data_IF_769935863242
#
_entry.id   IF_769935863242
#
_cell.length_a   1.000
_cell.length_b   1.000
_cell.length_c   1.000
_cell.angle_alpha   90.00
_cell.angle_beta   90.00
_cell.angle_gamma   90.00
#
_symmetry.space_group_name_H-M   'P 1'
#
loop_
_entity.id
_entity.type
_entity.pdbx_description
1 polymer ?
#
# COMPACT_ATOMS: atom_id res chain seq x y z
N UNK A 1 1.83 16.01 -33.16
CA UNK A 1 2.35 16.56 -31.47
C UNK A 1 3.57 15.67 -31.06
N UNK A 2 5.05 16.68 -31.02
CA UNK A 2 5.96 15.62 -30.60
C UNK A 2 6.17 15.99 -28.87
N UNK A 3 5.86 14.90 -28.15
CA UNK A 3 5.78 14.30 -26.65
C UNK A 3 7.30 15.32 -26.28
N UNK A 4 7.31 16.60 -26.07
CA UNK A 4 8.74 16.91 -25.32
C UNK A 4 9.06 16.74 -24.26
N UNK A 5 9.76 15.59 -23.77
CA UNK A 5 9.75 15.37 -22.79
C UNK A 5 10.52 15.93 -21.60
N UNK A 6 9.76 16.42 -20.70
CA UNK A 6 10.00 17.40 -19.18
C UNK A 6 11.59 17.43 -19.01
N UNK A 7 12.05 18.03 -19.45
CA UNK A 7 13.58 18.48 -19.07
C UNK A 7 13.96 18.22 -17.38
N UNK A 8 13.76 17.44 -16.31
CA UNK A 8 13.84 17.78 -15.27
C UNK A 8 14.50 19.11 -15.01
N UNK A 9 14.75 20.08 -14.17
CA UNK A 9 15.39 21.31 -13.86
C UNK A 9 16.33 20.99 -12.63
N UNK A 10 17.28 21.37 -12.48
CA UNK A 10 18.18 20.92 -11.56
C UNK A 10 17.82 20.58 -9.71
N UNK A 11 16.71 21.69 -9.45
CA UNK A 11 15.74 21.56 -8.22
C UNK A 11 14.85 19.91 -8.69
N UNK A 12 14.45 19.43 -9.64
CA UNK A 12 14.08 18.28 -9.85
C UNK A 12 15.31 17.09 -9.51
N UNK A 13 16.19 17.41 -9.32
CA UNK A 13 17.23 16.61 -9.45
C UNK A 13 17.88 16.14 -7.83
N UNK A 14 17.78 17.25 -7.26
CA UNK A 14 17.92 17.18 -5.93
C UNK A 14 16.53 16.45 -4.80
N UNK A 15 15.35 16.87 -5.74
CA UNK A 15 13.90 16.27 -5.52
C UNK A 15 14.18 14.48 -5.38
N UNK A 16 14.98 14.05 -6.90
CA UNK A 16 14.68 12.56 -7.14
C UNK A 16 15.98 12.11 -6.62
N UNK A 17 17.22 12.81 -5.74
CA UNK A 17 18.13 11.91 -4.73
C UNK A 17 16.92 11.44 -3.35
N UNK A 18 16.81 12.90 -3.07
CA UNK A 18 15.78 12.67 -2.13
C UNK A 18 14.73 11.57 -2.07
N UNK A 19 13.81 11.46 -2.86
CA UNK A 19 13.19 10.47 -2.98
C UNK A 19 13.68 8.87 -3.20
N UNK A 20 14.76 9.18 -3.91
CA UNK A 20 15.48 7.40 -4.15
C UNK A 20 16.19 6.88 -2.70
N UNK A 21 16.47 7.75 -1.80
CA UNK A 21 17.35 7.53 -0.50
C UNK A 21 15.74 7.53 0.05
N UNK A 22 14.27 7.85 -0.32
CA UNK A 22 13.64 7.37 0.31
C UNK A 22 13.03 5.37 0.83
N UNK A 23 12.85 5.54 -0.58
CA UNK A 23 12.37 4.06 -1.62
C UNK A 23 13.54 3.12 -0.61
N UNK A 24 14.70 3.26 -0.61
CA UNK A 24 16.34 2.61 -0.63
C UNK A 24 16.25 2.57 1.17
N UNK A 25 15.93 3.42 1.75
CA UNK A 25 15.82 3.12 3.58
C UNK A 25 14.31 2.12 4.04
N UNK A 26 12.91 2.24 2.90
CA UNK A 26 12.00 1.28 2.67
C UNK A 26 12.64 -0.09 3.05
N UNK A 27 12.74 0.03 2.07
CA UNK A 27 13.24 -1.74 1.07
C UNK A 27 14.41 -2.09 2.65
N UNK A 28 15.55 -1.47 2.93
CA UNK A 28 16.06 -2.01 3.96
C UNK A 28 15.62 -2.50 4.86
N UNK A 29 14.91 -1.85 5.66
CA UNK A 29 14.17 -2.10 6.51
C UNK A 29 12.79 -3.10 6.35
N UNK A 30 12.46 -3.12 5.36
CA UNK A 30 11.61 -4.30 4.74
C UNK A 30 11.61 -5.39 4.34
N UNK A 31 13.11 -5.44 3.82
CA UNK A 31 14.12 -7.36 3.86
C UNK A 31 14.66 -7.32 5.13
N UNK A 32 14.79 -6.42 5.88
CA UNK A 32 15.54 -6.84 7.33
C UNK A 32 14.08 -7.41 7.90
N UNK A 33 13.31 -6.81 8.14
CA UNK A 33 12.05 -7.65 8.59
C UNK A 33 12.08 -9.40 8.17
N UNK A 34 11.86 -9.04 6.66
CA UNK A 34 11.49 -10.70 6.27
C UNK A 34 12.79 -11.24 6.09
N UNK A 35 13.92 -10.75 6.21
CA UNK A 35 14.92 -12.20 6.18
C UNK A 35 15.62 -12.54 7.98
N UNK A 36 14.88 -11.21 9.33
CA UNK A 36 15.55 -11.45 10.45
C UNK A 36 14.24 -12.10 11.34
N UNK A 37 13.03 -11.74 11.02
CA UNK A 37 11.80 -11.52 11.42
C UNK A 37 11.01 -12.80 11.24
N UNK A 38 10.36 -13.18 9.78
CA UNK A 38 9.80 -14.06 9.14
C UNK A 38 10.78 -14.82 8.05
N UNK A 39 12.23 -15.46 8.53
CA UNK A 39 12.56 -16.67 7.78
C UNK A 39 13.23 -17.80 8.96
N UNK A 40 12.38 -17.60 9.83
CA UNK A 40 12.41 -18.96 10.69
C UNK A 40 12.67 -20.32 10.20
N UNK A 41 13.69 -21.01 11.28
CA UNK A 41 13.40 -22.39 9.89
C UNK A 41 12.15 -23.41 9.73
N UNK A 42 11.52 -22.87 10.58
CA UNK A 42 9.85 -23.57 10.76
C UNK A 42 9.35 -22.57 10.06
N UNK A 43 8.85 -22.26 9.37
CA UNK A 43 7.86 -21.23 9.06
C UNK A 43 6.22 -22.02 8.66
N UNK A 44 5.66 -21.34 9.82
CA UNK A 44 4.38 -22.30 10.09
C UNK A 44 2.91 -21.47 8.74
N UNK A 45 2.45 -22.03 8.26
CA UNK A 45 1.89 -21.67 7.24
C UNK A 45 0.81 -20.36 7.50
N UNK A 46 0.72 -20.40 8.89
CA UNK A 46 0.19 -18.77 9.13
C UNK A 46 0.98 -17.67 9.22
N UNK A 47 2.35 -17.78 8.86
CA UNK A 47 3.30 -16.86 8.15
C UNK A 47 3.59 -16.11 6.78
N UNK A 48 2.94 -17.03 6.19
CA UNK A 48 2.96 -17.35 4.72
C UNK A 48 2.73 -15.82 4.19
N UNK A 49 0.92 -15.71 4.57
CA UNK A 49 0.20 -14.09 4.36
C UNK A 49 0.86 -13.03 4.67
N UNK A 50 1.39 -13.03 5.72
CA UNK A 50 2.23 -11.56 6.20
C UNK A 50 3.58 -11.45 5.32
N UNK A 51 4.34 -12.55 5.27
CA UNK A 51 5.37 -12.30 4.40
C UNK A 51 4.89 -11.99 2.84
N UNK A 52 3.92 -12.23 1.83
CA UNK A 52 3.14 -12.08 1.27
C UNK A 52 3.07 -10.65 1.15
N UNK A 53 2.24 -10.39 1.99
CA UNK A 53 1.77 -8.71 2.27
C UNK A 53 2.75 -8.20 1.84
N UNK A 54 3.81 -7.96 3.13
CA UNK A 54 5.18 -7.23 3.34
C UNK A 54 5.81 -7.30 1.85
N UNK A 55 5.87 -8.47 1.45
CA UNK A 55 6.60 -8.55 0.43
C UNK A 55 6.09 -7.78 -1.10
N UNK A 56 4.55 -8.21 -1.31
CA UNK A 56 4.11 -7.18 -2.01
C UNK A 56 4.01 -5.64 -1.82
N UNK A 57 4.02 -5.11 -0.47
CA UNK A 57 4.45 -4.14 -0.74
C UNK A 57 5.64 -3.64 -0.59
N UNK A 58 6.67 -3.80 -0.60
CA UNK A 58 8.16 -3.59 -1.38
C UNK A 58 8.01 -3.52 -2.71
N UNK A 59 7.22 -4.60 -3.53
CA UNK A 59 6.79 -4.55 -5.24
C UNK A 59 6.48 -3.28 -5.20
N UNK A 60 5.41 -2.84 -4.36
CA UNK A 60 4.90 -1.45 -4.85
C UNK A 60 5.47 -0.61 -4.45
N UNK A 61 6.94 -0.52 -3.68
CA UNK A 61 7.57 0.54 -2.98
C UNK A 61 8.62 0.88 -4.39
N UNK A 62 9.10 -0.31 -4.68
CA UNK A 62 9.95 -0.14 -5.91
C UNK A 62 9.12 0.07 -7.19
N UNK A 63 7.91 -0.54 -7.38
CA UNK A 63 6.94 0.12 -8.62
C UNK A 63 6.92 1.93 -8.32
N UNK A 64 6.67 2.38 -7.27
CA UNK A 64 6.14 3.75 -6.96
C UNK A 64 7.49 4.26 -7.05
N UNK A 65 8.70 3.79 -7.03
CA UNK A 65 10.16 4.58 -6.93
C UNK A 65 10.53 5.11 -8.24
N UNK A 66 9.63 3.51 -9.52
CA UNK A 66 9.94 4.06 -10.92
C UNK A 66 9.03 5.45 -11.50
N UNK A 67 7.47 5.16 -10.88
CA UNK A 67 6.80 6.09 -11.50
C UNK A 67 7.19 7.46 -10.75
N UNK A 68 7.55 7.91 -9.72
CA UNK A 68 8.25 8.96 -9.44
C UNK A 68 9.24 9.25 -10.16
N UNK A 69 10.50 9.04 -10.06
CA UNK A 69 11.68 9.06 -10.98
C UNK A 69 11.24 9.50 -12.21
N UNK A 70 10.09 9.07 -13.15
CA UNK A 70 9.98 8.90 -14.43
C UNK A 70 8.53 10.06 -14.29
N UNK A 71 7.76 11.00 -13.17
CA UNK A 71 6.77 12.11 -12.72
C UNK A 71 5.05 11.19 -13.41
N UNK A 72 5.45 9.92 -13.51
CA UNK A 72 4.01 9.54 -13.94
C UNK A 72 3.17 9.38 -12.30
N UNK A 73 2.47 10.57 -12.14
CA UNK A 73 2.12 10.74 -10.89
C UNK A 73 0.32 10.05 -10.55
N UNK A 74 0.04 10.02 -11.62
CA UNK A 74 -1.78 10.07 -11.92
C UNK A 74 -1.83 8.29 -12.14
N UNK A 75 -0.46 7.71 -12.41
CA UNK A 75 -0.93 6.05 -12.03
C UNK A 75 -0.25 5.58 -10.67
N UNK A 76 0.36 6.15 -9.96
CA UNK A 76 0.26 6.17 -8.90
C UNK A 76 -0.64 5.76 -7.86
N UNK A 77 -1.86 6.91 -7.66
CA UNK A 77 -2.77 6.88 -7.21
C UNK A 77 -3.33 5.56 -6.46
N UNK A 78 -3.90 4.87 -7.81
CA UNK A 78 -3.92 3.08 -7.81
C UNK A 78 -3.10 2.44 -7.23
N UNK A 79 -2.16 2.38 -6.94
CA UNK A 79 -1.01 1.82 -6.29
C UNK A 79 -1.17 2.48 -4.57
N UNK A 80 -1.40 3.63 -4.68
CA UNK A 80 -1.04 3.98 -3.18
C UNK A 80 -2.69 3.42 -2.40
N UNK A 81 -3.46 3.47 -3.24
CA UNK A 81 -4.74 2.95 -2.83
C UNK A 81 -4.73 1.35 -2.37
N UNK A 82 -3.57 0.57 -3.38
CA UNK A 82 -3.92 -0.56 -2.66
C UNK A 82 -2.58 -0.90 -1.90
N UNK A 83 -1.57 0.10 -1.81
CA UNK A 83 -0.91 0.07 -0.29
C UNK A 83 -2.07 0.38 1.03
N UNK A 84 -2.75 1.17 0.76
CA UNK A 84 -3.50 1.18 2.25
C UNK A 84 -4.44 0.22 2.31
N UNK A 85 -4.86 -0.78 1.53
CA UNK A 85 -5.89 -1.51 1.62
C UNK A 85 -4.89 -2.59 2.47
N UNK A 86 -3.56 -3.09 1.80
CA UNK A 86 -2.70 -4.00 2.19
C UNK A 86 -2.32 -3.46 3.30
N UNK A 87 -2.10 -2.45 4.57
CA UNK A 87 -1.91 -1.73 5.44
C UNK A 87 -2.91 -1.76 6.40
N UNK A 88 -4.45 -1.69 5.84
CA UNK A 88 -5.69 -2.25 6.77
C UNK A 88 -5.71 -3.58 6.96
N UNK A 89 -5.39 -4.46 6.29
CA UNK A 89 -5.75 -6.46 6.12
C UNK A 89 -4.25 -6.40 6.78
N UNK A 90 -2.79 -5.86 7.07
CA UNK A 90 -1.61 -6.19 7.68
C UNK A 90 -2.29 -5.97 9.18
N UNK A 91 -2.66 -4.32 9.33
CA UNK A 91 -3.11 -4.32 10.56
C UNK A 91 -3.83 -5.11 11.56
N UNK A 92 -5.08 -5.27 10.81
CA UNK A 92 -6.05 -6.06 11.43
C UNK A 92 -5.66 -7.73 11.60
N UNK A 93 -4.46 -8.42 10.86
CA UNK A 93 -3.52 -9.57 11.14
C UNK A 93 -3.06 -9.47 12.26
N UNK A 94 -1.96 -8.57 12.68
CA UNK A 94 -1.06 -8.39 13.59
C UNK A 94 -1.74 -7.08 14.73
N UNK A 95 -2.95 -6.94 15.05
CA UNK A 95 -3.86 -6.58 16.18
C UNK A 95 -3.65 -7.10 17.30
N UNK A 96 -3.27 -8.40 17.38
CA UNK A 96 -3.18 -9.32 18.30
C UNK A 96 -2.46 -10.64 18.05
N UNK A 97 -1.58 -10.51 18.78
CA UNK A 97 -0.53 -12.31 19.28
C UNK A 97 -1.22 -13.49 19.02
N UNK A 98 -2.17 -13.61 19.89
CA UNK A 98 -2.70 -14.66 20.31
C UNK A 98 -3.70 -15.53 19.41
N UNK A 99 -4.16 -14.13 18.29
CA UNK A 99 -5.32 -14.91 17.30
C UNK A 99 -4.45 -14.55 15.85
N UNK A 100 -3.22 -14.07 15.99
CA UNK A 100 -2.61 -14.00 14.83
C UNK A 100 -2.37 -14.98 13.71
N UNK A 101 -1.96 -16.41 14.27
CA UNK A 101 -2.02 -17.85 14.03
C UNK A 101 -3.54 -18.17 13.02
N UNK A 102 -4.58 -17.33 13.48
CA UNK A 102 -6.15 -17.53 13.12
C UNK A 102 -6.67 -16.58 11.92
N UNK A 103 -5.93 -15.96 11.85
CA UNK A 103 -6.32 -14.65 11.36
C UNK A 103 -5.87 -14.71 9.82
N UNK A 104 -4.19 -15.07 10.02
CA UNK A 104 -3.14 -15.12 8.80
C UNK A 104 -3.72 -16.15 8.10
N UNK A 105 -4.08 -17.88 8.70
CA UNK A 105 -4.86 -18.61 8.30
C UNK A 105 -5.96 -18.82 7.92
N UNK A 106 -6.72 -18.02 7.90
CA UNK A 106 -7.88 -17.70 7.65
C UNK A 106 -8.15 -16.58 6.31
N UNK A 107 -7.04 -15.60 6.04
CA UNK A 107 -6.93 -15.01 5.11
C UNK A 107 -6.05 -15.93 3.60
N UNK A 108 -5.32 -16.72 3.99
CA UNK A 108 -4.63 -18.13 3.37
C UNK A 108 -5.75 -19.00 2.53
N UNK A 109 -6.50 -19.37 3.89
CA UNK A 109 -8.14 -20.14 3.20
C UNK A 109 -8.55 -19.50 2.34
N UNK A 110 -8.67 -17.97 2.05
CA UNK A 110 -9.91 -17.62 1.43
C UNK A 110 -9.01 -17.12 0.14
N UNK A 111 -7.89 -17.12 0.28
CA UNK A 111 -6.82 -17.05 -0.74
C UNK A 111 -6.75 -18.01 -1.55
N UNK A 112 -6.49 -19.25 -1.40
CA UNK A 112 -6.55 -20.82 -2.06
C UNK A 112 -7.78 -21.18 -2.83
N UNK A 113 -9.18 -20.82 -1.76
CA UNK A 113 -10.37 -21.12 -1.76
C UNK A 113 -10.89 -20.41 -2.98
N UNK A 114 -10.26 -19.09 -3.24
CA UNK A 114 -10.70 -18.09 -4.56
C UNK A 114 -9.93 -18.61 -5.91
N UNK A 115 -8.60 -18.70 -5.63
CA UNK A 115 -7.63 -18.76 -6.84
C UNK A 115 -7.58 -19.89 -7.07
N UNK A 116 -7.35 -21.44 -6.28
CA UNK A 116 -7.40 -22.88 -7.18
C UNK A 116 -8.30 -22.96 -6.47
N UNK A 117 -9.58 -23.18 -5.98
CA UNK A 117 -10.74 -24.37 -5.60
C UNK A 117 -11.49 -23.94 -6.97
N UNK A 118 -11.42 -22.90 -7.42
CA UNK A 118 -12.30 -22.78 -8.96
C UNK A 118 -11.77 -24.12 -10.16
N UNK A 119 -10.49 -24.30 -10.04
CA UNK A 119 -9.86 -24.68 -10.78
C UNK A 119 -9.13 -26.02 -10.51
N UNK A 120 -8.40 -26.09 -9.59
CA UNK A 120 -8.18 -27.56 -8.79
C UNK A 120 -8.79 -27.90 -7.28
N UNK A 121 -9.66 -28.52 -7.77
CA UNK A 121 -10.18 -29.39 -5.99
C UNK A 121 -9.06 -29.48 -5.33
N UNK A 122 -8.31 -30.76 -6.30
CA UNK A 122 -7.17 -31.71 -5.38
C UNK A 122 -6.09 -30.74 -4.40
N UNK A 123 -5.82 -29.53 -4.64
CA UNK A 123 -5.14 -28.44 -4.12
C UNK A 123 -5.55 -28.38 -3.00
N UNK A 124 -7.06 -27.71 -2.94
CA UNK A 124 -8.17 -27.83 -1.59
C UNK A 124 -8.07 -28.28 -0.60
N UNK A 125 -8.38 -29.84 -1.26
CA UNK A 125 -8.42 -30.88 0.00
C UNK A 125 -7.03 -31.32 -0.03
N UNK A 126 -5.93 -31.20 -0.20
CA UNK A 126 -4.72 -31.61 -0.15
C UNK A 126 -4.44 -30.36 1.19
N UNK A 127 -4.41 -29.52 1.37
CA UNK A 127 -4.45 -28.51 2.35
C UNK A 127 -5.16 -28.62 4.03
N UNK A 128 -6.55 -29.45 3.45
CA UNK A 128 -7.50 -29.85 4.41
C UNK A 128 -7.18 -31.37 5.05
N UNK A 129 -6.55 -31.67 4.38
CA UNK A 129 -5.77 -33.15 4.81
C UNK A 129 -4.35 -32.98 5.61
N UNK A 130 -3.78 -32.26 5.03
CA UNK A 130 -2.27 -31.86 5.85
C UNK A 130 -2.05 -30.69 6.98
N UNK A 131 -3.71 -29.48 7.07
CA UNK A 131 -3.84 -29.03 8.04
C UNK A 131 -4.64 -28.82 8.72
N UNK A 132 -4.88 -29.07 10.15
CA UNK A 132 -6.00 -29.39 11.17
C UNK A 132 -6.98 -28.16 10.83
N UNK A 133 -6.51 -27.24 11.53
CA UNK A 133 -6.46 -25.51 11.25
C UNK A 133 -7.71 -25.48 9.64
N UNK A 134 -6.97 -25.43 8.95
CA UNK A 134 -7.16 -24.86 7.64
C UNK A 134 -8.71 -26.43 7.52
N UNK A 135 -9.14 -27.27 7.54
CA UNK A 135 -9.71 -28.11 7.57
C UNK A 135 -11.09 -27.75 8.94
N UNK A 136 -10.82 -27.35 10.21
CA UNK A 136 -11.78 -26.24 10.87
C UNK A 136 -11.96 -24.74 10.39
N UNK A 137 -11.61 -24.21 9.57
CA UNK A 137 -11.65 -22.97 8.92
C UNK A 137 -12.81 -22.59 8.06
N UNK A 138 -12.28 -24.36 6.81
CA UNK A 138 -13.07 -24.57 6.07
C UNK A 138 -14.51 -25.10 6.31
N UNK A 139 -14.45 -26.06 7.40
CA UNK A 139 -15.91 -26.23 8.06
C UNK A 139 -16.60 -24.81 8.70
N UNK A 140 -15.91 -24.25 9.35
CA UNK A 140 -16.44 -23.08 10.04
C UNK A 140 -16.82 -21.97 8.88
N UNK A 141 -16.13 -21.50 7.97
CA UNK A 141 -16.61 -21.02 6.86
C UNK A 141 -17.71 -21.81 5.98
N UNK A 142 -17.83 -22.73 5.60
CA UNK A 142 -19.11 -23.55 4.80
C UNK A 142 -20.28 -22.97 5.54
N UNK A 143 -20.11 -23.11 6.96
CA UNK A 143 -21.43 -23.15 7.93
C UNK A 143 -22.15 -21.23 7.94
N UNK A 144 -21.35 -20.42 7.35
CA UNK A 144 -21.52 -18.83 7.29
C UNK A 144 -22.65 -18.74 5.98
N UNK A 145 -23.72 -18.56 5.95
CA UNK A 145 -24.32 -18.39 5.04
C UNK A 145 -23.82 -16.77 3.91
N UNK A 146 -23.55 -17.05 3.26
CA UNK A 146 -23.42 -15.84 1.75
C UNK A 146 -22.02 -16.05 1.97
N UNK A 147 -21.21 -16.51 2.36
CA UNK A 147 -19.86 -16.96 2.48
C UNK A 147 -19.02 -16.75 1.32
N UNK A 148 -19.23 -16.91 0.34
CA UNK A 148 -19.13 -16.27 -1.19
C UNK A 148 -18.86 -15.12 -1.31
N UNK A 149 -19.15 -14.32 -1.00
CA UNK A 149 -19.20 -12.37 -1.38
C UNK A 149 -18.51 -12.22 0.14
N UNK A 150 -17.93 -12.88 1.07
CA UNK A 150 -17.80 -12.39 2.37
C UNK A 150 -16.19 -12.18 2.42
N UNK A 151 -15.15 -10.93 2.60
CA UNK A 151 -13.85 -10.78 2.65
C UNK A 151 -13.28 -11.79 3.95
N UNK A 152 -12.09 -12.13 3.97
CA UNK A 152 -11.71 -12.96 4.62
C UNK A 152 -11.71 -12.41 5.54
N UNK A 153 -11.51 -10.82 6.33
CA UNK A 153 -11.82 -10.72 8.14
C UNK A 153 -13.38 -10.37 8.09
N UNK A 154 -14.07 -10.32 7.22
CA UNK A 154 -15.75 -10.57 7.52
C UNK A 154 -16.28 -12.10 7.74
N UNK A 155 -15.33 -13.02 7.66
CA UNK A 155 -15.42 -14.72 7.28
C UNK A 155 -14.73 -14.85 8.99
N UNK A 156 -13.67 -13.89 9.19
CA UNK A 156 -13.14 -14.36 10.01
C UNK A 156 -14.14 -13.99 11.64
N UNK A 157 -14.57 -12.75 11.21
CA UNK A 157 -15.42 -11.62 12.23
C UNK A 157 -16.74 -12.66 12.59
N UNK A 158 -17.19 -13.31 11.70
CA UNK A 158 -18.64 -13.84 11.43
C UNK A 158 -19.72 -13.14 10.93
N UNK A 159 -19.40 -11.63 10.42
CA UNK A 159 -19.94 -10.66 10.26
C UNK A 159 -19.89 -9.72 8.55
N UNK A 160 -20.64 -9.23 8.41
CA UNK A 160 -20.25 -8.22 6.82
C UNK A 160 -19.08 -7.00 7.32
N UNK A 161 -18.37 -7.16 6.84
CA UNK A 161 -17.74 -5.92 7.63
C UNK A 161 -17.13 -5.30 5.93
N UNK A 162 -17.43 -4.11 6.02
CA UNK A 162 -16.89 -2.87 4.92
C UNK A 162 -14.91 -2.81 5.07
N UNK A 163 -14.63 -2.10 3.88
CA UNK A 163 -13.37 -2.10 3.98
C UNK A 163 -13.16 -0.41 5.18
N UNK A 164 -14.40 0.56 4.82
CA UNK A 164 -14.29 1.03 6.20
C UNK A 164 -15.11 0.77 7.39
N UNK A 165 -15.31 -0.22 7.82
CA UNK A 165 -15.72 -0.95 9.40
C UNK A 165 -14.29 -1.40 9.35
N UNK A 166 -13.19 -2.09 8.27
CA UNK A 166 -12.15 -2.63 8.65
C UNK A 166 -11.10 -1.35 8.93
N UNK A 167 -11.33 -0.24 8.78
CA UNK A 167 -10.00 1.04 8.94
C UNK A 167 -10.65 1.34 10.28
N UNK A 168 -11.93 1.34 10.75
CA UNK A 168 -12.57 1.63 11.84
C UNK A 168 -12.14 0.65 13.09
N UNK A 169 -11.94 -0.56 12.76
CA UNK A 169 -11.17 -1.71 13.74
C UNK A 169 -10.16 -1.53 13.82
N UNK A 170 -8.98 -1.33 12.68
CA UNK A 170 -7.68 -0.92 12.97
C UNK A 170 -7.47 0.31 13.50
N UNK A 171 -8.18 1.28 13.54
CA UNK A 171 -8.11 3.01 13.50
C UNK A 171 -7.31 3.41 13.11
N UNK A 172 -7.75 3.20 11.87
CA UNK A 172 -7.44 4.13 10.37
C UNK A 172 -8.37 4.95 9.93
N UNK A 173 -9.62 4.80 10.25
CA UNK A 173 -11.02 5.53 10.23
C UNK A 173 -10.21 7.18 9.75
N UNK A 174 -9.82 8.14 9.70
CA UNK A 174 -9.42 9.42 9.64
C UNK A 174 -8.89 9.26 8.52
N UNK A 175 -7.79 8.11 8.42
CA UNK A 175 -6.95 8.18 7.27
C UNK A 175 -7.87 7.53 5.89
N UNK A 176 -8.80 6.98 6.06
CA UNK A 176 -9.61 5.72 5.51
C UNK A 176 -10.57 7.28 4.56
N UNK A 177 -11.26 8.15 5.44
CA UNK A 177 -12.08 9.09 4.91
C UNK A 177 -11.69 10.21 4.26
N UNK A 178 -10.39 10.60 4.79
CA UNK A 178 -9.29 11.34 4.13
C UNK A 178 -8.68 11.06 2.70
N UNK A 179 -8.49 9.65 2.57
CA UNK A 179 -7.71 9.52 1.84
C UNK A 179 -8.29 8.27 0.51
N UNK A 180 -9.39 7.53 0.83
CA UNK A 180 -9.84 6.61 0.20
C UNK A 180 -10.78 7.06 -0.73
N UNK A 181 -12.05 7.81 -0.76
CA UNK A 181 -12.49 8.22 -1.51
C UNK A 181 -12.30 8.87 -2.87
N UNK A 182 -10.60 10.24 -2.55
CA UNK A 182 -9.81 10.16 -3.79
C UNK A 182 -8.91 9.46 -4.40
N UNK A 183 -8.83 8.45 -3.59
CA UNK A 183 -7.86 7.07 -4.54
C UNK A 183 -8.65 6.13 -5.16
N UNK A 184 -10.10 5.90 -4.85
CA UNK A 184 -10.97 4.93 -5.21
C UNK A 184 -11.70 5.91 -6.56
N UNK A 185 -11.75 7.04 -6.68
CA UNK A 185 -12.14 8.30 -8.09
C UNK A 185 -11.43 7.61 -9.34
N UNK A 186 -10.11 7.51 -8.93
CA UNK A 186 -9.36 7.32 -10.06
C UNK A 186 -9.28 5.94 -10.59
N UNK A 187 -9.56 5.01 -10.35
CA UNK A 187 -10.07 3.68 -10.53
C UNK A 187 -10.93 3.18 -11.02
N UNK A 188 -12.13 3.90 -10.29
CA UNK A 188 -13.97 3.86 -11.31
C UNK A 188 -14.23 4.29 -12.46
N UNK A 189 -13.47 5.60 -12.96
CA UNK A 189 -13.34 6.12 -14.84
C UNK A 189 -14.04 6.93 -14.59
N UNK A 190 -15.08 7.10 -13.18
CA UNK A 190 -15.86 7.78 -12.74
C UNK A 190 -15.30 9.47 -12.47
N UNK A 191 -13.70 9.99 -12.54
CA UNK A 191 -12.94 11.15 -12.47
C UNK A 191 -12.42 11.11 -13.78
N UNK A 192 -12.82 10.87 -14.86
CA UNK A 192 -12.62 11.74 -16.12
C UNK A 192 -12.89 12.74 -16.02
N UNK A 193 -13.55 13.48 -15.22
CA UNK A 193 -14.07 14.73 -15.00
C UNK A 193 -13.12 15.34 -14.65
N UNK A 194 -12.07 15.08 -13.62
CA UNK A 194 -10.71 16.01 -14.01
C UNK A 194 -10.07 15.65 -14.73
N UNK A 195 -10.37 15.26 -15.50
CA UNK A 195 -9.55 15.76 -17.00
C UNK A 195 -10.06 17.32 -17.20
N UNK A 196 -10.75 18.41 -16.84
CA UNK A 196 -10.37 19.36 -16.29
C UNK A 196 -9.66 19.88 -15.83
N UNK A 197 -9.36 19.24 -15.17
CA UNK A 197 -8.08 19.66 -14.12
C UNK A 197 -6.78 19.54 -15.16
N UNK A 198 -6.87 18.98 -15.72
CA UNK A 198 -5.40 18.27 -16.71
C UNK A 198 -5.59 19.03 -18.26
N UNK A 199 -6.69 19.97 -18.07
CA UNK A 199 -7.03 21.57 -19.46
C UNK A 199 -6.46 22.56 -18.29
N UNK A 200 -6.06 23.88 -19.23
CA UNK A 200 -5.83 25.42 -19.12
C UNK A 200 -6.30 25.89 -20.14
N UNK A 201 -6.62 26.93 -19.66
CA UNK A 201 -7.78 28.24 -21.01
C UNK A 201 -6.47 28.86 -20.43
N UNK A 202 -5.92 29.13 -21.77
CA UNK A 202 -5.40 30.73 -22.52
C UNK A 202 -5.78 31.36 -23.47
N UNK A 203 -6.75 32.93 -23.40
CA UNK A 203 -7.29 33.49 -24.71
C UNK A 203 -7.91 32.63 -25.11
N UNK A 204 -9.13 31.59 -24.77
CA UNK A 204 -10.22 31.26 -24.85
C UNK A 204 -9.65 30.06 -25.74
N UNK A 205 -8.56 29.78 -25.88
CA UNK A 205 -7.88 28.16 -26.07
C UNK A 205 -7.89 27.13 -25.23
N UNK A 206 -8.86 26.26 -25.09
CA UNK A 206 -7.99 24.83 -23.82
C UNK A 206 -7.35 23.72 -24.40
N UNK A 207 -6.07 23.68 -23.85
CA UNK A 207 -4.90 22.97 -23.78
C UNK A 207 -4.19 21.61 -22.62
N UNK A 208 -4.69 20.83 -23.22
CA UNK A 208 -4.14 19.65 -22.08
C UNK A 208 -3.02 19.30 -21.44
N UNK A 209 -2.98 19.70 -20.08
CA UNK A 209 -1.77 19.64 -19.32
C UNK A 209 -0.85 18.12 -19.44
N UNK A 210 0.54 18.33 -19.17
CA UNK A 210 1.32 17.08 -19.64
C UNK A 210 1.04 16.07 -18.79
N UNK A 211 1.25 14.69 -18.68
CA UNK A 211 0.76 13.75 -18.04
C UNK A 211 1.85 13.71 -17.02
N UNK A 212 2.81 14.27 -17.28
CA UNK A 212 4.27 13.90 -16.11
C UNK A 212 3.91 15.51 -15.00
N UNK A 213 3.57 15.20 -13.99
CA UNK A 213 3.07 16.42 -13.14
C UNK A 213 3.98 16.24 -11.82
N UNK A 214 5.46 16.69 -11.72
CA UNK A 214 6.30 17.14 -10.39
C UNK A 214 5.50 17.27 -9.28
N UNK A 215 4.26 18.06 -9.72
CA UNK A 215 3.37 19.20 -8.35
C UNK A 215 2.54 18.25 -7.78
N UNK A 216 2.64 17.05 -8.24
CA UNK A 216 2.09 15.93 -7.24
C UNK A 216 2.21 14.71 -6.61
N UNK A 217 4.12 14.49 -6.45
CA UNK A 217 4.66 13.99 -6.16
C UNK A 217 4.78 14.18 -4.83
N UNK A 218 4.61 14.96 -3.91
CA UNK A 218 4.39 15.26 -2.78
C UNK A 218 3.47 14.51 -1.79
N UNK A 219 2.24 14.51 -2.73
CA UNK A 219 0.76 13.82 -2.21
C UNK A 219 1.27 12.30 -2.54
N UNK A 220 2.11 11.85 -3.42
CA UNK A 220 2.00 9.68 -3.35
C UNK A 220 2.88 9.88 -2.26
N UNK A 221 3.89 10.37 -2.08
CA UNK A 221 5.24 10.60 -1.36
C UNK A 221 4.94 10.66 0.09
N UNK A 222 4.33 11.91 0.66
CA UNK A 222 3.69 11.51 1.59
C UNK A 222 2.85 10.68 2.30
N UNK A 223 1.39 10.24 1.52
CA UNK A 223 0.90 9.20 1.90
C UNK A 223 1.94 7.29 1.97
N UNK A 224 2.73 7.36 1.04
CA UNK A 224 3.62 5.98 0.93
C UNK A 224 4.22 6.05 1.92
N UNK A 225 5.17 6.86 2.49
CA UNK A 225 6.04 7.39 3.75
C UNK A 225 5.02 7.20 5.52
N UNK A 226 3.59 7.37 4.80
CA UNK A 226 2.91 7.19 6.37
C UNK A 226 2.49 6.00 6.18
N UNK A 227 2.12 5.32 4.76
CA UNK A 227 1.66 3.94 5.17
C UNK A 227 2.80 2.80 5.46
N UNK A 228 4.16 3.17 4.91
CA UNK A 228 5.21 2.18 5.21
C UNK A 228 5.51 2.47 6.63
N UNK A 229 5.95 3.40 7.49
CA UNK A 229 6.38 3.89 8.97
C UNK A 229 5.15 3.19 9.83
N UNK A 230 3.94 2.71 9.58
CA UNK A 230 2.65 2.17 10.21
C UNK A 230 2.63 0.73 9.42
N UNK A 231 3.38 0.34 8.96
CA UNK A 231 3.43 -1.01 8.43
C UNK A 231 4.46 -1.79 9.61
N UNK A 232 6.01 -0.72 9.22
CA UNK A 232 7.21 -1.13 10.11
C UNK A 232 6.44 -1.29 11.60
N UNK A 233 6.21 -0.10 12.00
CA UNK A 233 5.80 -0.22 13.36
C UNK A 233 4.87 -1.59 14.03
N UNK A 234 4.21 -2.22 13.54
CA UNK A 234 3.13 -3.41 13.14
C UNK A 234 4.19 -4.32 13.79
N UNK A 235 5.33 -4.95 13.41
CA UNK A 235 6.01 -6.16 13.62
C UNK A 235 6.81 -6.03 15.20
N UNK A 236 7.10 -4.77 15.79
CA UNK A 236 7.95 -4.97 17.61
C UNK A 236 6.95 -5.26 18.36
N UNK A 237 5.37 -5.08 17.79
CA UNK A 237 4.30 -5.41 18.53
C UNK A 237 3.91 -6.91 18.91
N UNK A 238 4.32 -7.62 17.83
CA UNK A 238 3.85 -8.57 17.55
C UNK A 238 4.89 -10.09 18.08
N UNK A 239 6.13 -9.63 17.04
CA UNK A 239 7.24 -10.22 17.19
C UNK A 239 8.06 -9.82 17.78
N UNK A 240 9.39 -10.43 18.31
CA UNK A 240 10.35 -10.15 18.16
C UNK A 240 11.77 -9.79 17.86
N UNK A 241 11.96 -9.05 17.58
CA UNK A 241 12.99 -7.91 16.67
C UNK A 241 13.97 -7.22 17.32
N UNK A 242 14.91 -7.47 16.46
CA UNK A 242 16.56 -7.42 17.45
C UNK A 242 16.29 -5.67 17.53
N UNK A 243 17.27 -5.60 18.42
CA UNK A 243 17.16 -4.03 18.68
C UNK A 243 18.24 -2.77 17.38
N UNK A 244 18.68 -3.60 16.78
CA UNK A 244 18.94 -2.77 15.50
C UNK A 244 18.23 -2.25 14.94
N UNK A 245 17.29 -3.54 14.08
CA UNK A 245 16.34 -3.45 13.78
C UNK A 245 14.63 -2.14 14.61
N UNK A 246 14.79 -2.74 15.52
CA UNK A 246 13.73 -0.97 16.18
C UNK A 246 14.21 0.00 16.37
N UNK A 247 15.37 0.18 16.51
CA UNK A 247 16.21 1.73 16.44
C UNK A 247 16.19 1.81 15.16
N UNK A 248 16.42 1.28 14.03
CA UNK A 248 16.15 1.45 12.15
C UNK A 248 14.59 1.83 12.33
N UNK A 249 13.46 0.96 12.51
CA UNK A 249 12.13 1.51 12.21
C UNK A 249 11.77 2.48 13.20
N UNK A 250 12.28 3.12 14.53
CA UNK A 250 11.80 4.36 15.34
C UNK A 250 12.81 5.41 14.64
N UNK A 251 14.01 5.33 13.70
CA UNK A 251 14.70 5.87 13.37
C UNK A 251 13.97 6.75 11.99
N UNK A 252 13.21 5.81 11.39
CA UNK A 252 12.73 5.98 10.02
C UNK A 252 11.06 6.31 9.92
N UNK A 253 10.79 6.18 11.52
CA UNK A 253 9.11 6.65 11.93
C UNK A 253 9.45 8.73 12.61
N UNK A 254 10.69 8.86 12.89
CA UNK A 254 11.18 10.12 13.45
C UNK A 254 11.98 10.46 12.23
N UNK A 255 11.92 10.43 11.65
CA UNK A 255 12.05 11.04 10.33
C UNK A 255 11.28 11.02 9.32
N UNK A 256 10.46 10.49 9.55
CA UNK A 256 8.83 10.49 8.49
C UNK A 256 8.51 11.97 8.30
N UNK A 257 8.31 12.70 9.43
CA UNK A 257 7.43 13.73 9.76
C UNK A 257 8.68 14.78 8.73
N UNK A 258 9.82 14.75 8.86
CA UNK A 258 10.45 15.17 8.68
C UNK A 258 10.82 15.46 6.64
N UNK A 259 10.51 14.17 6.43
CA UNK A 259 10.50 13.67 4.77
C UNK A 259 8.99 14.80 4.37
N UNK A 260 7.90 14.39 5.04
CA UNK A 260 7.00 14.99 4.77
C UNK A 260 6.74 16.68 4.33
N UNK A 261 7.94 17.06 5.62
CA UNK A 261 7.79 18.54 5.38
C UNK A 261 8.86 19.24 4.32
N UNK A 262 9.66 18.21 3.98
CA UNK A 262 10.51 18.76 3.05
C UNK A 262 9.64 18.80 1.73
N UNK A 263 9.02 17.53 1.29
CA UNK A 263 8.05 17.62 0.04
C UNK A 263 7.00 18.64 -0.06
N UNK A 264 6.58 18.34 1.23
CA UNK A 264 5.79 20.17 0.80
C UNK A 264 6.47 21.04 0.57
N UNK A 265 7.59 21.12 1.24
CA UNK A 265 9.03 22.56 0.78
C UNK A 265 8.77 22.54 -0.73
N UNK A 266 9.63 21.67 -1.12
CA UNK A 266 9.93 21.06 -2.81
C UNK A 266 8.58 21.72 -3.17
N UNK A 267 7.15 21.41 -2.89
CA UNK A 267 6.45 22.05 -3.47
C UNK A 267 5.95 23.66 -3.73
N UNK A 268 6.41 23.70 -3.24
CA UNK A 268 6.25 25.67 -2.50
C UNK A 268 7.34 26.35 -3.51
N UNK A 269 8.70 25.93 -3.80
CA UNK A 269 9.65 25.86 -4.51
C UNK A 269 9.61 25.61 -6.05
N UNK A 270 8.81 25.26 -6.90
CA UNK A 270 8.69 24.70 -7.74
C UNK A 270 7.61 26.09 -8.59
N UNK A 271 8.43 26.51 -9.21
CA UNK A 271 7.58 27.61 -9.76
C UNK A 271 6.94 27.01 -10.85
N UNK A 272 5.92 27.88 -11.34
CA UNK A 272 4.37 27.18 -11.51
C UNK A 272 4.76 27.49 -13.51
N UNK A 273 5.22 25.71 -13.57
CA UNK A 273 5.46 25.60 -14.89
C UNK A 273 4.79 26.60 -16.26
N UNK A 274 3.59 27.10 -15.63
CA UNK A 274 2.82 28.02 -16.35
C UNK A 274 3.76 30.13 -17.02
N UNK A 275 4.29 29.77 -15.77
CA UNK A 275 4.80 31.11 -15.74
C UNK A 275 6.09 31.16 -17.28
N UNK A 276 6.34 30.19 -17.53
CA UNK A 276 7.62 30.17 -18.87
C UNK A 276 7.05 30.25 -20.07
N UNK A 277 5.57 29.57 -20.22
CA UNK A 277 4.80 29.74 -21.10
C UNK A 277 4.03 30.79 -22.11
N UNK A 278 4.24 31.95 -20.84
CA UNK A 278 3.39 33.19 -21.49
C UNK A 278 4.42 34.52 -21.97
N UNK A 279 5.58 34.23 -22.91
CA UNK A 279 5.98 34.40 -23.46
C UNK A 279 5.85 34.06 -24.78
#
# INVERSE_FOLDING_TARGET
MKAEYYLLQDEDKGAQGFHRLTFEQIDDIGFSILDNVLSGEVIDDSWIPIRSILYRLLELNDTLSVLIANSVVSTAFPITRYEFELLLQLSFMLSDSETLSEKSMMYYYCDVRQRFAPHDKELLIDHMTNSKLFSELHTRVLAIKGNERMSWYSLYENRKITLKGLSEIVGLDKQYLQLYPHLSSDIHGSSCLEANTKCFEDGGKYYLRHFRLFERHHTVMTQHIDFMRRVFKLFPKVFDVSQELEDKIDDFYTRADGYVETYKSIKNSAIDPLADFAM
#
